data_IF_909010505863
#
_entry.id   IF_909010505863
#
_cell.length_a   1.000
_cell.length_b   1.000
_cell.length_c   1.000
_cell.angle_alpha   90.00
_cell.angle_beta   90.00
_cell.angle_gamma   90.00
#
_symmetry.space_group_name_H-M   'P 1'
#
loop_
_entity.id
_entity.type
_entity.pdbx_description
1 polymer ?
#
# COMPACT_ATOMS: atom_id res chain seq x y z
N UNK A 1 3.71 12.56 -5.92
CA UNK A 1 3.96 13.00 -4.95
C UNK A 1 5.30 13.83 -5.22
N UNK A 2 5.76 15.10 -4.89
CA UNK A 2 7.47 15.24 -5.10
C UNK A 2 8.11 15.10 -4.38
N UNK A 3 8.98 14.04 -4.42
CA UNK A 3 10.16 14.01 -2.98
C UNK A 3 10.88 15.28 -3.08
N UNK A 4 10.77 15.92 -1.95
CA UNK A 4 12.03 16.77 -1.41
C UNK A 4 12.99 15.74 -0.91
N UNK A 5 14.11 16.03 -1.81
CA UNK A 5 15.29 15.64 -1.29
C UNK A 5 16.10 16.58 -0.20
N UNK A 6 15.72 16.02 1.27
CA UNK A 6 16.12 16.93 2.14
C UNK A 6 17.98 17.54 1.88
N UNK A 7 18.21 17.97 1.11
CA UNK A 7 19.43 18.89 1.14
C UNK A 7 18.79 20.58 1.38
N UNK A 8 17.94 20.95 1.21
CA UNK A 8 17.95 22.67 1.10
C UNK A 8 17.08 23.23 2.95
N UNK A 9 17.39 22.10 3.92
CA UNK A 9 16.77 22.42 5.50
C UNK A 9 18.04 22.75 6.30
N UNK A 10 18.02 23.82 6.60
CA UNK A 10 18.84 24.63 7.72
C UNK A 10 19.03 23.62 9.18
N UNK A 11 20.68 23.72 9.21
CA UNK A 11 21.25 22.52 10.15
C UNK A 11 19.98 22.73 11.17
N UNK A 12 19.96 21.80 11.81
CA UNK A 12 19.19 21.67 13.12
C UNK A 12 17.68 22.19 13.22
N UNK A 13 17.09 21.85 12.36
CA UNK A 13 15.18 21.78 12.47
C UNK A 13 15.05 20.54 12.04
N UNK A 14 14.26 19.91 12.49
CA UNK A 14 13.25 18.76 12.18
C UNK A 14 12.56 19.21 11.33
N UNK A 15 12.67 18.65 9.94
CA UNK A 15 12.00 18.35 8.78
C UNK A 15 10.56 17.86 9.35
N UNK A 16 9.34 18.65 8.99
CA UNK A 16 8.08 17.72 9.34
C UNK A 16 7.98 16.53 8.33
N UNK A 17 8.32 15.42 8.49
CA UNK A 17 7.79 14.56 7.87
C UNK A 17 6.30 14.05 7.69
N UNK A 18 5.66 14.54 6.41
CA UNK A 18 3.96 14.46 6.55
C UNK A 18 4.01 12.40 7.02
N UNK A 19 2.86 12.32 8.29
CA UNK A 19 2.44 11.82 7.83
C UNK A 19 1.85 10.67 7.32
N UNK A 20 2.12 9.64 6.74
CA UNK A 20 2.10 8.41 5.92
C UNK A 20 0.35 8.20 6.77
N UNK A 21 -0.51 7.22 6.16
CA UNK A 21 -1.70 6.88 6.86
C UNK A 21 -1.61 5.44 6.08
N UNK A 22 -1.59 4.30 7.06
CA UNK A 22 -1.79 2.93 6.92
C UNK A 22 -3.03 2.32 7.50
N UNK A 23 -3.35 1.35 6.57
CA UNK A 23 -4.58 0.77 6.63
C UNK A 23 -4.54 -0.37 6.39
N UNK A 24 -5.08 -1.53 7.38
CA UNK A 24 -5.04 -2.87 7.47
C UNK A 24 -6.48 -3.41 6.82
N UNK A 25 -6.37 -3.97 6.17
CA UNK A 25 -7.85 -4.38 4.83
C UNK A 25 -7.37 -6.23 4.84
N UNK A 26 -8.74 -6.50 5.27
CA UNK A 26 -9.12 -8.20 4.67
C UNK A 26 -9.54 -8.03 3.02
N UNK A 27 -8.41 -9.32 2.71
CA UNK A 27 -8.60 -9.47 1.44
C UNK A 27 -9.83 -10.19 1.44
N UNK A 28 -10.67 -11.04 2.24
CA UNK A 28 -11.40 -12.25 2.47
C UNK A 28 -10.62 -13.20 1.43
N UNK A 29 -11.42 -14.68 1.41
CA UNK A 29 -11.21 -15.65 0.98
C UNK A 29 -10.61 -15.70 -0.51
N UNK A 30 -10.34 -14.62 -1.36
CA UNK A 30 -9.87 -14.73 -2.78
C UNK A 30 -10.47 -14.23 -4.23
N UNK A 31 -11.79 -14.40 -4.05
CA UNK A 31 -12.94 -13.84 -4.77
C UNK A 31 -12.98 -12.51 -4.72
N UNK A 32 -12.60 -11.64 -5.99
CA UNK A 32 -12.39 -10.32 -5.39
C UNK A 32 -14.17 -9.44 -5.18
N UNK A 33 -15.09 -10.09 -5.22
CA UNK A 33 -16.42 -9.63 -5.31
C UNK A 33 -16.90 -9.54 -3.43
N UNK A 34 -15.85 -10.73 -2.98
CA UNK A 34 -15.85 -10.68 -1.23
C UNK A 34 -15.35 -9.73 -0.91
N UNK A 35 -14.74 -8.23 -1.39
CA UNK A 35 -14.04 -7.60 -1.17
C UNK A 35 -15.17 -6.82 -0.57
N UNK A 36 -14.81 -5.74 0.86
CA UNK A 36 -15.53 -4.85 1.19
C UNK A 36 -15.46 -3.37 0.47
N UNK A 37 -16.49 -2.81 -0.23
CA UNK A 37 -16.01 -1.51 -0.46
C UNK A 37 -15.43 -0.60 -0.27
N UNK A 38 -15.08 -0.81 1.03
CA UNK A 38 -13.89 0.04 1.73
C UNK A 38 -12.60 -0.63 1.50
N UNK A 39 -12.54 -1.30 1.29
CA UNK A 39 -11.25 -2.43 1.00
C UNK A 39 -10.73 -1.75 -0.42
N UNK A 40 -11.78 -1.89 -1.07
CA UNK A 40 -11.63 -1.58 -2.96
C UNK A 40 -11.09 -0.43 -3.16
N UNK A 41 -12.00 0.88 -2.38
CA UNK A 41 -11.49 2.09 -2.71
C UNK A 41 -10.11 2.39 -2.43
N UNK A 42 -9.94 1.57 -0.64
CA UNK A 42 -8.24 1.71 -0.38
C UNK A 42 -7.38 1.52 -0.81
N UNK A 43 -7.87 0.21 -1.65
CA UNK A 43 -6.31 -0.51 -2.45
C UNK A 43 -6.38 0.38 -3.91
N UNK A 44 -7.41 1.03 -4.30
CA UNK A 44 -7.42 1.82 -5.28
C UNK A 44 -7.11 2.74 -5.37
N UNK A 45 -7.15 3.39 -4.25
CA UNK A 45 -6.30 4.69 -3.58
C UNK A 45 -4.95 4.68 -3.06
N UNK A 46 -4.55 3.54 -2.84
CA UNK A 46 -2.65 3.39 -2.26
C UNK A 46 -2.04 3.67 -2.94
N UNK A 47 -1.07 4.53 -3.02
CA UNK A 47 0.62 4.55 -2.98
C UNK A 47 1.38 3.29 -3.41
N UNK A 48 1.61 2.61 -1.94
CA UNK A 48 2.22 1.38 -1.71
C UNK A 48 0.99 -0.09 -1.20
N UNK A 49 1.38 -1.01 -1.76
CA UNK A 49 0.46 -2.06 -0.85
C UNK A 49 1.37 -2.76 -0.89
N UNK A 50 1.27 -3.30 0.58
CA UNK A 50 1.98 -4.84 1.03
C UNK A 50 0.82 -6.05 1.06
N UNK A 51 0.96 -6.83 0.52
CA UNK A 51 0.04 -8.09 0.26
C UNK A 51 0.70 -9.88 0.45
N UNK A 52 0.50 -10.69 1.37
CA UNK A 52 1.11 -11.42 1.79
C UNK A 52 0.40 -12.67 0.59
N UNK A 53 0.92 -13.66 0.24
CA UNK A 53 0.96 -14.94 -0.77
C UNK A 53 -0.36 -15.74 -0.79
N UNK A 54 -1.61 -14.82 0.14
CA UNK A 54 -2.61 -15.70 0.26
C UNK A 54 -3.45 -14.66 -0.39
N UNK A 55 -2.83 -13.74 -0.90
CA UNK A 55 -4.25 -12.74 -1.57
C UNK A 55 -4.04 -13.51 -2.91
N UNK A 56 -5.01 -13.26 -3.27
CA UNK A 56 -5.49 -13.48 -5.22
C UNK A 56 -4.68 -12.19 -5.61
N UNK A 57 -4.33 -13.13 -6.88
CA UNK A 57 -3.57 -12.30 -8.00
C UNK A 57 -4.61 -11.18 -8.80
N UNK A 58 -6.12 -11.71 -8.49
CA UNK A 58 -7.01 -10.67 -9.07
C UNK A 58 -7.15 -9.71 -8.25
N UNK A 59 -7.70 -9.71 -6.50
CA UNK A 59 -7.02 -8.67 -5.95
C UNK A 59 -6.04 -7.72 -5.97
N UNK A 60 -5.49 -8.19 -6.37
CA UNK A 60 -3.69 -7.93 -6.32
C UNK A 60 -4.01 -6.93 -7.50
N UNK A 61 -4.47 -7.50 -8.86
CA UNK A 61 -4.73 -6.41 -9.69
C UNK A 61 -5.61 -5.47 -9.90
N UNK A 62 -6.66 -4.94 -8.80
CA UNK A 62 -6.84 -3.70 -8.86
C UNK A 62 -6.98 -2.83 -8.04
N UNK A 63 -5.63 -2.96 -7.32
CA UNK A 63 -4.50 -2.01 -7.41
C UNK A 63 -4.49 -0.79 -9.05
N UNK A 64 -4.05 0.38 -8.33
CA UNK A 64 -3.83 1.13 -9.84
C UNK A 64 -2.29 0.91 -10.20
N UNK A 65 -2.04 1.05 -11.50
CA UNK A 65 -1.32 0.36 -12.28
C UNK A 65 0.08 1.34 -11.83
N UNK A 66 0.02 2.81 -11.25
CA UNK A 66 1.38 2.90 -10.78
C UNK A 66 1.29 3.05 -9.15
N UNK A 67 0.91 1.73 -8.74
CA UNK A 67 1.00 1.51 -7.21
C UNK A 67 1.81 0.84 -7.35
N UNK A 68 2.73 0.37 -5.93
CA UNK A 68 3.93 0.09 -5.60
C UNK A 68 3.81 -1.16 -4.64
N UNK A 69 3.76 -2.22 -5.33
CA UNK A 69 3.14 -3.65 -4.88
C UNK A 69 4.13 -4.39 -4.24
N UNK A 70 4.67 -4.24 -2.97
CA UNK A 70 5.47 -5.63 -2.01
C UNK A 70 4.82 -6.49 -1.51
N UNK A 71 4.99 -7.84 -2.44
CA UNK A 71 4.55 -8.96 -1.82
C UNK A 71 5.99 -9.49 -0.21
N UNK A 72 5.20 -9.71 0.81
CA UNK A 72 5.51 -9.79 1.97
C UNK A 72 5.66 -11.45 2.42
N UNK A 73 4.74 -12.07 2.05
CA UNK A 73 4.89 -13.30 2.10
C UNK A 73 5.82 -14.34 2.48
N UNK A 74 6.27 -14.98 3.60
CA UNK A 74 7.14 -16.11 4.02
C UNK A 74 6.74 -17.24 2.77
N UNK A 75 7.89 -17.72 2.73
CA UNK A 75 8.16 -19.25 1.87
C UNK A 75 7.70 -19.78 2.93
N UNK A 76 7.03 -21.12 2.80
CA UNK A 76 7.01 -22.73 3.81
C UNK A 76 8.85 -22.73 3.55
N UNK A 77 9.02 -23.17 5.13
CA UNK A 77 10.10 -23.57 4.90
C UNK A 77 10.63 -25.54 4.88
#
# INVERSE_FOLDING_TARGET
>A
MRLVTGNDAPAGQPVPVPSGKVFLVGAGPGDPELLTLKALRVLEEADVVLYDRLVSHEIVRMADSATILIAVGKRPG
#
